data_IF_022969347133
#
_entry.id   IF_022969347133
#
_cell.length_a   1.000
_cell.length_b   1.000
_cell.length_c   1.000
_cell.angle_alpha   90.00
_cell.angle_beta   90.00
_cell.angle_gamma   90.00
#
_symmetry.space_group_name_H-M   'P 1'
#
loop_
_entity.id
_entity.type
_entity.pdbx_description
1 polymer ?
#
# COMPACT_ATOMS: atom_id res chain seq x y z
N UNK A 1 -16.68 2.21 -2.66
CA UNK A 1 -15.31 3.23 -2.63
C UNK A 1 -14.77 2.79 -1.03
N UNK A 2 -13.81 1.73 -1.27
CA UNK A 2 -12.81 2.03 -0.10
C UNK A 2 -11.97 2.55 0.76
N UNK A 3 -12.72 3.50 1.58
CA UNK A 3 -12.15 4.42 2.81
C UNK A 3 -11.17 4.46 2.93
N UNK A 4 -9.81 5.22 2.67
CA UNK A 4 -8.20 5.05 3.48
C UNK A 4 -8.38 5.20 4.52
N UNK A 5 -7.37 4.10 5.37
CA UNK A 5 -7.52 4.30 6.72
C UNK A 5 -6.36 4.67 7.06
N UNK A 6 -5.58 5.21 7.88
CA UNK A 6 -4.55 5.78 8.47
C UNK A 6 -3.65 4.12 8.98
N UNK A 7 -2.74 4.06 9.03
CA UNK A 7 -2.15 2.64 9.36
C UNK A 7 -1.77 2.67 10.80
N UNK A 8 -1.38 3.83 11.47
CA UNK A 8 -1.17 4.15 12.44
C UNK A 8 -1.99 5.31 13.64
N UNK A 9 -2.87 5.66 12.97
CA UNK A 9 -3.75 6.19 14.11
C UNK A 9 -5.54 5.35 13.56
N UNK A 10 -5.45 5.28 12.54
CA UNK A 10 -7.04 5.03 12.03
C UNK A 10 -8.04 5.51 11.40
N UNK A 11 -7.54 7.25 11.43
CA UNK A 11 -7.99 8.09 10.94
C UNK A 11 -8.47 7.81 9.41
N UNK A 12 -9.75 8.03 8.90
CA UNK A 12 -10.31 7.89 7.11
C UNK A 12 -10.62 9.21 6.92
N UNK A 13 -11.11 9.00 5.03
CA UNK A 13 -11.65 9.99 4.61
C UNK A 13 -12.85 10.53 5.49
N UNK A 14 -13.80 9.45 6.07
CA UNK A 14 -14.71 10.36 6.77
C UNK A 14 -14.59 10.89 7.87
N UNK A 15 -13.40 10.39 9.06
CA UNK A 15 -12.89 10.46 10.30
C UNK A 15 -12.04 10.86 10.26
N UNK A 16 -11.36 12.22 10.36
CA UNK A 16 -10.06 12.89 10.26
C UNK A 16 -9.91 12.62 12.12
N UNK A 17 -8.46 13.15 12.38
CA UNK A 17 -8.17 13.10 13.36
C UNK A 17 -8.50 13.86 14.59
N UNK A 18 -8.18 13.94 16.08
CA UNK A 18 -8.77 15.15 16.67
C UNK A 18 -7.68 16.62 16.38
N UNK A 19 -8.51 17.60 16.03
CA UNK A 19 -7.87 18.85 15.29
C UNK A 19 -7.45 19.29 13.58
N UNK A 20 -8.17 18.11 12.86
CA UNK A 20 -7.99 17.80 11.85
C UNK A 20 -6.52 17.10 11.59
N UNK A 21 -6.84 16.08 10.15
CA UNK A 21 -5.04 15.95 9.59
C UNK A 21 -5.66 15.84 7.97
N UNK A 22 -4.33 16.27 7.31
CA UNK A 22 -4.31 15.51 5.84
C UNK A 22 -3.24 14.21 5.55
N UNK A 23 -3.59 13.78 4.37
CA UNK A 23 -2.61 12.66 3.92
C UNK A 23 -1.14 12.90 3.71
N UNK A 24 -0.49 12.43 4.37
CA UNK A 24 0.97 12.36 3.61
C UNK A 24 1.37 11.47 2.52
N UNK A 25 0.47 10.30 2.92
CA UNK A 25 0.76 9.28 1.50
C UNK A 25 -0.76 8.07 1.90
N UNK A 26 -1.11 7.94 0.51
CA UNK A 26 -2.16 7.11 0.42
C UNK A 26 -1.71 6.11 -0.92
N UNK A 27 -2.58 4.73 -0.28
CA UNK A 27 -2.85 3.77 -1.50
C UNK A 27 -3.89 3.52 -1.34
N UNK A 28 -4.89 3.97 -2.55
CA UNK A 28 -6.14 3.83 -3.00
C UNK A 28 -6.69 2.18 -3.19
N UNK A 29 -5.61 1.48 -3.50
CA UNK A 29 -5.81 0.05 -3.63
C UNK A 29 -5.92 -0.59 -3.10
N UNK A 30 -4.72 -0.20 -1.90
CA UNK A 30 -4.65 -1.19 -0.59
C UNK A 30 -5.58 -0.82 0.25
N UNK A 31 -6.21 0.64 0.14
CA UNK A 31 -6.95 1.59 1.18
C UNK A 31 -5.98 1.84 2.83
N UNK A 32 -4.46 1.67 2.55
CA UNK A 32 -4.12 2.56 3.32
C UNK A 32 -3.71 3.80 3.01
N UNK A 33 -3.19 4.30 4.48
CA UNK A 33 -2.34 5.52 3.78
C UNK A 33 -1.67 6.00 5.60
N UNK A 34 -0.84 7.33 5.57
CA UNK A 34 -0.49 7.62 6.30
C UNK A 34 -0.57 8.98 6.63
N UNK A 35 -1.30 9.81 7.44
CA UNK A 35 -1.44 10.93 7.86
C UNK A 35 -0.86 11.83 8.05
N UNK A 36 -0.75 13.07 8.44
CA UNK A 36 0.07 14.24 9.25
C UNK A 36 0.15 14.40 10.57
N UNK A 37 -0.73 13.36 11.12
CA UNK A 37 -0.67 13.27 12.33
C UNK A 37 0.34 11.96 12.78
N UNK A 38 0.94 11.77 11.89
CA UNK A 38 1.59 10.11 12.06
C UNK A 38 2.72 10.15 11.00
N UNK A 39 3.72 11.16 11.09
CA UNK A 39 4.79 11.16 10.39
C UNK A 39 5.93 10.57 10.46
N UNK A 40 5.68 9.19 11.90
CA UNK A 40 6.80 8.71 12.11
C UNK A 40 6.81 7.52 11.39
N UNK A 41 5.26 7.00 11.05
CA UNK A 41 5.08 5.66 10.89
C UNK A 41 5.28 6.31 8.72
N UNK A 42 5.17 7.04 8.71
CA UNK A 42 5.35 7.54 7.28
C UNK A 42 6.42 6.47 6.07
N UNK A 43 7.68 6.76 6.81
CA UNK A 43 8.89 6.10 6.66
C UNK A 43 8.84 4.73 6.13
N UNK A 44 7.97 4.00 7.45
CA UNK A 44 8.01 2.54 7.55
C UNK A 44 6.85 2.03 6.46
N UNK A 45 5.82 2.94 6.27
CA UNK A 45 4.61 2.37 5.31
C UNK A 45 5.04 2.34 3.65
N UNK A 46 6.09 3.72 3.27
CA UNK A 46 6.40 3.93 2.12
C UNK A 46 7.55 2.43 1.59
N UNK A 47 8.07 2.23 2.59
CA UNK A 47 9.22 0.75 2.48
C UNK A 47 8.28 -0.15 2.08
N UNK A 48 7.11 -0.43 3.06
CA UNK A 48 6.24 -1.74 2.66
C UNK A 48 5.79 -1.31 1.54
N UNK A 49 5.45 -0.44 0.61
CA UNK A 49 4.34 -0.17 -0.34
C UNK A 49 5.96 -0.48 -1.56
N UNK A 50 6.76 0.17 -1.14
CA UNK A 50 8.43 -0.29 -2.28
C UNK A 50 7.90 -2.00 -2.38
N UNK A 51 8.27 -2.60 -1.84
CA UNK A 51 8.46 -3.96 -1.65
C UNK A 51 6.89 -5.02 -1.79
N UNK A 52 5.64 -4.68 -1.90
CA UNK A 52 4.50 -5.00 -2.42
C UNK A 52 4.71 -4.83 -3.86
N UNK A 53 5.32 -4.23 -4.56
CA UNK A 53 5.51 -3.64 -5.70
C UNK A 53 6.35 -4.69 -6.68
N UNK A 54 7.52 -4.57 -6.02
CA UNK A 54 8.60 -5.62 -6.29
C UNK A 54 8.30 -7.17 -6.18
N UNK A 55 7.37 -7.64 -5.24
CA UNK A 55 7.01 -9.39 -5.22
C UNK A 55 5.44 -9.13 -6.25
N UNK A 56 4.87 -8.48 -6.48
CA UNK A 56 3.91 -8.23 -7.31
C UNK A 56 4.51 -8.47 -8.83
N UNK A 57 5.94 -8.24 -9.02
CA UNK A 57 6.42 -8.15 -10.19
C UNK A 57 7.22 -9.92 -10.26
N UNK A 58 7.35 -10.52 -9.54
CA UNK A 58 8.44 -11.27 -9.46
C UNK A 58 7.23 -12.71 -9.43
N UNK A 59 5.98 -12.48 -8.68
CA UNK A 59 4.76 -13.25 -8.73
C UNK A 59 3.91 -13.61 -9.85
N UNK A 60 4.08 -12.27 -10.93
CA UNK A 60 3.85 -12.54 -11.97
C UNK A 60 4.88 -12.83 -12.99
N UNK A 61 6.12 -13.12 -12.77
CA UNK A 61 6.92 -13.40 -13.49
C UNK A 61 6.68 -14.93 -13.64
N UNK A 62 7.01 -15.30 -12.12
CA UNK A 62 6.67 -16.99 -12.51
C UNK A 62 6.15 -17.76 -13.19
N UNK A 63 4.54 -17.04 -13.14
CA UNK A 63 4.00 -18.15 -13.91
C UNK A 63 4.23 -17.77 -15.35
N UNK A 64 5.00 -17.03 -15.64
CA UNK A 64 5.31 -16.88 -17.64
C UNK A 64 6.56 -18.37 -17.87
N UNK A 65 7.58 -18.74 -16.77
CA UNK A 65 8.30 -19.45 -17.02
C UNK A 65 7.95 -21.14 -16.65
N UNK A 66 6.48 -21.06 -16.83
CA UNK A 66 6.25 -22.86 -16.93
C UNK A 66 5.88 -23.52 -18.13
N UNK A 67 5.61 -22.63 -19.35
CA UNK A 67 5.55 -23.01 -20.49
C UNK A 67 7.17 -23.69 -21.00
N UNK A 68 7.62 -24.53 -20.10
CA UNK A 68 8.08 -25.62 -21.28
C UNK A 68 8.01 -25.70 -22.83
N UNK A 69 9.24 -25.97 -23.48
CA UNK A 69 8.48 -26.48 -24.80
C UNK A 69 8.18 -28.03 -24.52
N UNK A 70 6.68 -28.27 -24.95
CA UNK A 70 6.43 -29.23 -25.45
C UNK A 70 7.29 -29.91 -26.23
N UNK A 71 7.99 -31.10 -26.43
CA UNK A 71 8.47 -31.78 -26.98
C UNK A 71 7.97 -32.65 -28.22
N UNK A 72 8.02 -32.27 -29.34
CA UNK A 72 7.55 -33.09 -30.62
C UNK A 72 8.07 -33.31 -31.47
#
# INVERSE_FOLDING_TARGET
>A
MNATTCTNCGCTELRACPGGCSWLGVNHRDGTGVCSNCPKALTAWRAQQADQTVQSRDASQRELLQIGPTDI
#
